data_IF_157410339101
#
_entry.id   IF_157410339101
#
_cell.length_a   1.000
_cell.length_b   1.000
_cell.length_c   1.000
_cell.angle_alpha   90.00
_cell.angle_beta   90.00
_cell.angle_gamma   90.00
#
_symmetry.space_group_name_H-M   'P 1'
#
loop_
_entity.id
_entity.type
_entity.pdbx_description
1 polymer ?
#
# COMPACT_ATOMS: atom_id res chain seq x y z
N UNK A 1 32.64 -25.35 -78.19
CA UNK A 1 32.63 -24.82 -76.85
C UNK A 1 31.89 -23.56 -76.82
N UNK A 2 31.08 -23.21 -77.50
CA UNK A 2 29.94 -21.84 -76.65
C UNK A 2 28.99 -22.84 -76.16
N UNK A 3 28.51 -24.19 -76.35
CA UNK A 3 27.24 -24.97 -75.71
C UNK A 3 28.10 -25.12 -74.39
N UNK A 4 29.23 -25.81 -73.93
CA UNK A 4 29.97 -26.41 -73.03
C UNK A 4 29.80 -25.27 -71.98
N UNK A 5 30.39 -23.90 -72.33
CA UNK A 5 30.59 -22.17 -71.63
C UNK A 5 29.11 -22.07 -70.95
N UNK A 6 28.06 -22.32 -71.91
CA UNK A 6 26.36 -22.26 -71.74
C UNK A 6 25.85 -23.27 -70.35
N UNK A 7 26.06 -24.10 -70.18
CA UNK A 7 25.54 -25.76 -69.77
C UNK A 7 26.66 -25.06 -68.27
N UNK A 8 27.84 -24.43 -68.10
CA UNK A 8 28.20 -24.55 -67.01
C UNK A 8 27.95 -23.27 -66.23
N UNK A 9 27.85 -22.36 -67.06
CA UNK A 9 26.78 -20.64 -66.52
C UNK A 9 25.64 -21.22 -66.51
N UNK A 10 24.65 -21.92 -66.65
CA UNK A 10 23.52 -22.73 -66.24
C UNK A 10 23.43 -23.79 -64.83
N UNK A 11 24.74 -24.21 -65.07
CA UNK A 11 24.82 -25.08 -64.11
C UNK A 11 25.00 -23.94 -62.57
N UNK A 12 25.74 -23.19 -63.07
CA UNK A 12 26.84 -22.08 -61.70
C UNK A 12 25.38 -21.49 -61.03
N UNK A 13 24.35 -20.58 -62.30
CA UNK A 13 23.24 -20.08 -61.89
C UNK A 13 22.55 -20.89 -60.94
N UNK A 14 21.71 -22.09 -61.45
CA UNK A 14 21.45 -22.87 -60.90
C UNK A 14 21.60 -23.02 -59.20
N UNK A 15 23.19 -23.99 -59.35
CA UNK A 15 23.64 -23.89 -58.05
C UNK A 15 23.25 -22.93 -57.00
N UNK A 16 23.71 -21.51 -57.37
CA UNK A 16 23.59 -20.61 -56.29
C UNK A 16 22.49 -20.22 -56.15
N UNK A 17 21.09 -19.77 -57.13
CA UNK A 17 20.13 -20.22 -56.66
C UNK A 17 19.45 -21.02 -55.99
N UNK A 18 19.76 -22.30 -56.05
CA UNK A 18 18.94 -23.44 -55.13
C UNK A 18 19.86 -23.24 -53.80
N UNK A 19 20.98 -22.96 -53.86
CA UNK A 19 21.49 -22.47 -52.44
C UNK A 19 20.94 -21.49 -51.32
N UNK A 20 20.66 -20.31 -52.45
CA UNK A 20 20.80 -19.17 -51.47
C UNK A 20 18.78 -19.40 -51.08
N UNK A 21 17.64 -20.45 -51.62
CA UNK A 21 16.78 -20.67 -51.31
C UNK A 21 16.65 -22.03 -50.35
N UNK A 22 17.39 -22.92 -50.40
CA UNK A 22 17.52 -23.51 -49.06
C UNK A 22 18.24 -22.90 -47.58
N UNK A 23 19.21 -21.88 -47.78
CA UNK A 23 19.42 -21.29 -46.54
C UNK A 23 18.31 -20.08 -46.09
N UNK A 24 17.54 -19.93 -46.71
CA UNK A 24 17.14 -18.64 -46.44
C UNK A 24 15.32 -19.60 -45.72
N UNK A 25 15.05 -20.36 -46.47
CA UNK A 25 14.01 -21.49 -46.02
C UNK A 25 14.43 -22.17 -43.96
N UNK A 26 15.42 -22.46 -43.99
CA UNK A 26 15.95 -22.99 -42.46
C UNK A 26 16.03 -22.00 -41.71
N UNK A 27 16.88 -20.16 -41.97
CA UNK A 27 16.89 -19.39 -41.23
C UNK A 27 15.41 -19.08 -40.99
N UNK A 28 13.93 -18.99 -41.80
CA UNK A 28 13.08 -18.53 -41.50
C UNK A 28 11.93 -19.79 -40.68
N UNK A 29 12.03 -20.68 -40.59
CA UNK A 29 12.21 -21.83 -39.71
C UNK A 29 13.04 -21.73 -38.14
N UNK A 30 13.45 -21.72 -38.38
CA UNK A 30 14.41 -20.77 -36.92
C UNK A 30 13.99 -19.79 -36.38
N UNK A 31 13.36 -18.97 -37.23
CA UNK A 31 13.16 -17.20 -37.02
C UNK A 31 11.34 -18.03 -35.81
N UNK A 32 10.82 -18.37 -36.80
CA UNK A 32 9.39 -19.23 -36.70
C UNK A 32 9.67 -19.82 -35.23
N UNK A 33 10.72 -21.11 -35.04
CA UNK A 33 10.90 -21.64 -33.74
C UNK A 33 10.90 -20.59 -32.33
N UNK A 34 12.23 -19.84 -32.95
CA UNK A 34 12.46 -18.53 -31.63
C UNK A 34 11.05 -17.64 -31.18
N UNK A 35 10.61 -17.11 -32.53
CA UNK A 35 9.23 -16.84 -32.41
C UNK A 35 8.11 -17.60 -30.97
N UNK A 36 7.98 -18.46 -31.63
CA UNK A 36 6.59 -19.55 -30.29
C UNK A 36 7.44 -19.66 -29.10
N UNK A 37 8.43 -19.74 -28.99
CA UNK A 37 9.34 -19.70 -27.75
C UNK A 37 9.14 -18.68 -27.29
N UNK A 38 9.55 -16.68 -28.32
CA UNK A 38 8.86 -15.96 -27.00
C UNK A 38 7.61 -15.21 -26.33
N UNK A 39 6.53 -15.84 -27.45
CA UNK A 39 5.33 -15.98 -27.38
C UNK A 39 4.63 -16.59 -25.82
N UNK A 40 5.02 -18.20 -25.88
CA UNK A 40 5.04 -18.89 -24.91
C UNK A 40 5.66 -18.24 -23.41
N UNK A 41 7.24 -17.84 -23.50
CA UNK A 41 7.18 -16.81 -22.30
C UNK A 41 6.62 -15.31 -21.84
N UNK A 42 6.56 -15.21 -22.83
CA UNK A 42 5.38 -13.77 -22.54
C UNK A 42 4.06 -14.02 -22.09
N UNK A 43 3.67 -15.43 -22.52
CA UNK A 43 2.18 -15.67 -21.89
C UNK A 43 2.38 -16.10 -20.03
N UNK A 44 3.98 -16.95 -19.81
CA UNK A 44 4.10 -16.99 -18.49
C UNK A 44 4.36 -16.24 -17.99
N UNK A 45 5.51 -15.25 -18.42
CA UNK A 45 5.30 -13.19 -17.48
C UNK A 45 4.07 -13.11 -17.39
N UNK A 46 3.30 -13.05 -18.60
CA UNK A 46 2.04 -12.66 -17.98
C UNK A 46 0.78 -12.63 -16.99
N UNK A 47 1.12 -13.96 -17.10
CA UNK A 47 0.07 -14.58 -15.86
C UNK A 47 1.13 -14.58 -14.75
N UNK A 48 2.02 -14.51 -14.80
CA UNK A 48 3.25 -14.59 -13.11
C UNK A 48 2.59 -13.22 -13.01
N UNK A 49 2.69 -12.06 -13.57
CA UNK A 49 2.10 -10.78 -12.95
C UNK A 49 0.92 -10.67 -12.50
N UNK A 50 -0.21 -11.39 -13.25
CA UNK A 50 -1.69 -11.35 -13.24
C UNK A 50 -1.93 -12.30 -11.42
N UNK A 51 -1.07 -12.85 -11.19
CA UNK A 51 -0.92 -13.82 -9.71
C UNK A 51 -0.68 -12.65 -9.00
N UNK A 52 0.69 -12.12 -9.17
CA UNK A 52 0.84 -10.93 -8.50
C UNK A 52 0.29 -9.71 -8.00
N UNK A 53 -0.39 -9.44 -9.41
CA UNK A 53 -1.38 -8.55 -9.12
C UNK A 53 -2.78 -8.61 -7.85
N UNK A 54 -3.17 -9.71 -8.08
CA UNK A 54 -4.43 -10.65 -7.19
C UNK A 54 -3.67 -10.89 -5.48
N UNK A 55 -2.23 -11.25 -5.41
CA UNK A 55 -2.41 -10.88 -4.18
C UNK A 55 -1.80 -9.70 -3.61
N UNK A 56 -1.83 -8.60 -4.44
CA UNK A 56 -1.47 -7.33 -3.90
C UNK A 56 -3.28 -6.70 -3.71
N UNK A 57 -4.15 -7.05 -4.29
CA UNK A 57 -5.09 -6.38 -4.00
C UNK A 57 -5.79 -7.30 -2.85
N UNK A 58 -5.34 -8.76 -2.65
CA UNK A 58 -5.74 -9.73 -1.48
C UNK A 58 -4.96 -8.49 -0.13
N UNK A 59 -3.50 -8.12 -0.56
CA UNK A 59 -3.21 -7.01 1.09
C UNK A 59 -3.66 -6.24 1.39
N UNK A 60 -4.04 -5.37 -0.03
CA UNK A 60 -5.19 -4.25 0.67
C UNK A 60 -6.20 -4.06 1.05
N UNK A 61 -6.91 -5.59 0.77
CA UNK A 61 -8.24 -5.58 1.12
C UNK A 61 -8.31 -5.98 2.61
N UNK A 62 -7.00 -7.03 2.92
CA UNK A 62 -6.63 -7.38 4.70
C UNK A 62 -6.40 -5.82 5.33
N UNK A 63 -5.65 -5.28 5.25
CA UNK A 63 -5.19 -4.09 5.35
C UNK A 63 -6.31 -3.06 5.48
N UNK A 64 -6.92 -2.89 4.59
CA UNK A 64 -8.55 -2.35 5.20
C UNK A 64 -9.25 -2.90 5.67
N UNK A 65 -9.28 -4.12 6.28
CA UNK A 65 -10.11 -5.24 7.71
C UNK A 65 -8.92 -4.92 8.86
N UNK A 66 -8.22 -4.95 8.61
CA UNK A 66 -6.77 -4.92 10.18
C UNK A 66 -7.67 -3.41 10.54
N UNK A 67 -7.20 -2.41 9.74
CA UNK A 67 -7.42 -1.09 10.43
C UNK A 67 -9.33 -0.69 10.66
N UNK A 68 -9.64 -1.13 9.74
CA UNK A 68 -11.41 -1.54 10.36
C UNK A 68 -11.53 -1.94 11.10
N UNK A 69 -11.38 -3.12 11.87
CA UNK A 69 -11.10 -4.04 12.91
C UNK A 69 -10.51 -3.17 14.13
N UNK A 70 -9.16 -2.36 13.78
CA UNK A 70 -8.96 -1.81 15.09
C UNK A 70 -9.55 -0.31 15.69
N UNK A 71 -10.32 0.28 14.50
CA UNK A 71 -10.66 1.39 14.86
C UNK A 71 -12.54 1.17 15.82
N UNK A 72 -13.63 -0.21 14.99
CA UNK A 72 -13.88 -0.69 15.59
C UNK A 72 -13.96 -1.20 17.03
N UNK A 73 -12.71 -1.42 17.40
CA UNK A 73 -11.91 -2.11 18.94
C UNK A 73 -11.78 -0.91 19.81
N UNK A 74 -11.10 -0.18 19.56
CA UNK A 74 -11.35 1.33 19.90
C UNK A 74 -12.46 2.45 20.12
N UNK A 75 -13.46 2.03 19.31
CA UNK A 75 -14.80 2.53 19.46
C UNK A 75 -15.40 1.63 20.71
N UNK A 76 -15.59 0.37 20.61
CA UNK A 76 -16.23 -0.72 21.85
C UNK A 76 -15.47 -0.53 23.26
N UNK A 77 -14.01 0.02 23.00
CA UNK A 77 -12.99 0.05 24.23
C UNK A 77 -13.02 1.25 24.86
N UNK A 78 -12.95 2.38 23.69
CA UNK A 78 -12.27 3.93 24.24
C UNK A 78 -13.98 4.82 24.34
N UNK A 79 -14.49 4.67 23.40
CA UNK A 79 -15.92 5.43 23.29
C UNK A 79 -17.01 5.13 24.20
N UNK A 80 -17.43 3.93 24.90
CA UNK A 80 -18.81 3.38 25.57
C UNK A 80 -18.57 4.41 26.82
N UNK A 81 -17.49 5.03 27.50
CA UNK A 81 -17.44 5.03 28.68
C UNK A 81 -17.57 7.03 28.56
N UNK A 82 -16.98 6.95 26.95
CA UNK A 82 -17.03 8.41 26.75
C UNK A 82 -18.19 9.16 26.14
N UNK A 83 -18.97 7.94 25.76
CA UNK A 83 -20.27 8.40 24.94
C UNK A 83 -20.80 9.60 25.70
N UNK A 84 -21.16 10.58 24.90
CA UNK A 84 -22.45 11.76 25.21
C UNK A 84 -21.73 12.87 25.97
N UNK A 85 -19.84 12.81 26.59
CA UNK A 85 -19.68 13.19 27.13
C UNK A 85 -18.07 13.96 26.40
N UNK A 86 -18.18 15.07 26.40
CA UNK A 86 -16.16 15.72 26.67
C UNK A 86 -15.31 14.82 27.73
N UNK A 87 -14.37 14.06 27.15
CA UNK A 87 -14.00 13.02 27.77
C UNK A 87 -11.94 13.38 27.78
N UNK A 88 -11.54 13.79 28.52
CA UNK A 88 -9.84 13.83 28.51
C UNK A 88 -9.63 12.06 28.26
N UNK A 89 -8.49 12.21 27.59
CA UNK A 89 -7.64 10.98 27.39
C UNK A 89 -6.40 11.33 28.55
N UNK A 90 -5.51 10.14 28.20
CA UNK A 90 -4.06 10.70 28.97
C UNK A 90 -3.17 11.19 28.08
N UNK A 91 -3.44 11.45 27.25
CA UNK A 91 -2.38 12.58 26.06
C UNK A 91 -2.37 13.91 25.96
N UNK A 92 -0.99 14.42 26.42
CA UNK A 92 -0.76 15.63 26.40
C UNK A 92 0.36 15.96 25.27
N UNK A 93 0.77 17.02 25.04
CA UNK A 93 1.80 17.95 24.48
C UNK A 93 2.60 19.32 25.77
N UNK A 94 2.02 19.17 26.51
CA UNK A 94 2.27 20.07 27.74
C UNK A 94 3.71 20.05 27.65
N UNK A 95 4.80 19.08 28.13
CA UNK A 95 5.99 19.16 27.70
C UNK A 95 6.77 19.89 26.19
N UNK A 96 6.42 19.17 25.04
CA UNK A 96 6.93 20.17 23.68
C UNK A 96 5.40 20.17 23.10
N UNK A 97 5.40 21.50 22.30
CA UNK A 97 4.20 21.25 21.72
C UNK A 97 4.31 20.92 20.41
N UNK A 98 3.48 19.71 19.78
CA UNK A 98 3.12 18.86 18.84
C UNK A 98 3.62 17.68 19.09
N UNK A 99 4.31 17.58 19.98
CA UNK A 99 5.10 16.53 20.37
C UNK A 99 4.33 15.26 22.06
N UNK A 100 3.21 14.81 21.30
CA UNK A 100 2.29 14.39 22.62
C UNK A 100 2.85 13.02 23.07
N UNK A 101 2.46 13.00 24.10
CA UNK A 101 2.83 11.92 24.84
C UNK A 101 2.19 11.31 26.33
N UNK A 102 1.98 10.41 26.83
CA UNK A 102 0.92 9.91 27.56
C UNK A 102 1.55 10.01 29.15
N UNK A 103 0.21 10.31 29.67
CA UNK A 103 0.68 11.44 30.96
C UNK A 103 0.89 10.21 31.98
N UNK A 104 1.01 8.75 32.26
CA UNK A 104 0.90 7.91 32.79
C UNK A 104 2.45 7.48 32.93
N UNK A 105 3.12 7.66 31.92
CA UNK A 105 4.98 6.94 31.96
C UNK A 105 5.57 7.77 30.52
N UNK A 106 5.04 9.11 29.95
CA UNK A 106 6.00 9.42 29.30
C UNK A 106 6.16 9.16 27.95
N UNK A 107 5.85 7.72 27.76
CA UNK A 107 6.01 7.61 26.58
C UNK A 107 5.58 8.54 25.46
N UNK A 108 5.91 9.03 24.02
CA UNK A 108 5.70 9.49 22.80
C UNK A 108 4.63 8.77 21.81
N UNK A 109 3.73 9.06 22.17
CA UNK A 109 2.33 8.44 20.88
C UNK A 109 2.52 9.14 19.39
N UNK A 110 2.84 8.38 18.69
CA UNK A 110 2.47 7.88 17.37
C UNK A 110 0.43 7.83 17.26
N UNK A 111 0.27 9.31 17.33
CA UNK A 111 -0.60 9.80 16.77
C UNK A 111 -1.57 8.77 15.50
N UNK A 112 -2.04 8.21 15.01
CA UNK A 112 -3.04 8.08 14.25
C UNK A 112 -3.38 9.05 13.60
N UNK A 113 -3.14 9.79 12.62
CA UNK A 113 -3.86 10.81 12.15
C UNK A 113 -5.46 10.62 11.85
N UNK A 114 -5.39 10.02 11.59
CA UNK A 114 -7.41 9.74 11.80
C UNK A 114 -8.23 9.51 12.65
N UNK A 115 -7.50 9.33 13.89
CA UNK A 115 -8.36 9.97 15.12
C UNK A 115 -8.87 11.16 15.57
N UNK A 116 -8.06 12.75 14.88
CA UNK A 116 -7.85 13.70 15.33
C UNK A 116 -9.55 14.13 14.34
N UNK A 117 -10.35 15.22 15.16
CA UNK A 117 -11.45 15.63 14.29
C UNK A 117 -11.08 16.54 13.17
N UNK A 118 -12.14 16.67 12.23
CA UNK A 118 -11.21 17.50 11.07
C UNK A 118 -10.92 19.50 11.62
N UNK A 119 -9.54 19.21 10.79
CA UNK A 119 -8.77 20.91 11.95
C UNK A 119 -7.93 20.42 12.68
N UNK A 120 -8.19 19.63 13.67
CA UNK A 120 -7.44 18.94 14.64
C UNK A 120 -5.74 18.01 14.62
N UNK A 121 -5.10 18.35 15.54
CA UNK A 121 -4.97 19.52 16.44
C UNK A 121 -4.31 20.82 15.68
N UNK A 122 -5.24 21.97 16.72
CA UNK A 122 -5.18 23.39 16.02
C UNK A 122 -4.40 24.13 17.01
N UNK A 123 -3.90 23.47 18.39
CA UNK A 123 -4.00 24.92 19.54
C UNK A 123 -4.28 25.99 19.34
N UNK A 124 -5.94 26.00 19.76
CA UNK A 124 -6.68 27.22 19.54
C UNK A 124 -5.71 28.51 20.76
N UNK A 125 -5.24 29.90 19.71
CA UNK A 125 -4.37 30.36 20.86
C UNK A 125 -3.40 30.09 21.67
N UNK A 126 -3.23 29.35 21.24
CA UNK A 126 -1.62 28.62 21.69
C UNK A 126 -1.70 28.19 23.84
N UNK A 127 -2.60 27.45 23.56
CA UNK A 127 -2.92 26.62 25.30
C UNK A 127 -3.67 25.68 25.22
N UNK A 128 -4.00 24.97 24.13
CA UNK A 128 -4.56 23.81 24.43
C UNK A 128 -3.38 22.53 23.98
N UNK A 129 -3.24 22.10 25.52
CA UNK A 129 -2.53 21.25 25.46
C UNK A 129 -2.96 19.54 25.93
N UNK A 130 -3.94 19.35 26.43
CA UNK A 130 -4.91 17.88 26.61
C UNK A 130 -5.77 18.02 25.59
N UNK A 131 -5.64 16.24 25.54
CA UNK A 131 -6.55 15.89 24.46
C UNK A 131 -7.59 15.46 25.09
N UNK A 132 -9.25 15.57 24.07
CA UNK A 132 -10.09 15.15 24.37
C UNK A 132 -11.54 14.06 23.63
N UNK A 133 -11.70 13.68 23.85
CA UNK A 133 -12.94 13.36 22.97
C UNK A 133 -14.08 14.27 22.91
N UNK A 134 -14.04 14.85 21.68
CA UNK A 134 -15.36 16.09 21.36
C UNK A 134 -16.13 15.55 21.23
N UNK A 135 -17.52 15.18 21.85
CA UNK A 135 -18.39 14.36 21.66
C UNK A 135 -19.46 15.05 20.42
N UNK A 136 -19.50 16.50 20.26
CA UNK A 136 -19.95 17.25 18.93
C UNK A 136 -19.70 17.15 17.74
N UNK A 137 -18.29 16.96 18.01
CA UNK A 137 -17.95 16.37 16.91
C UNK A 137 -17.66 14.99 16.36
N UNK A 138 -18.57 14.22 17.00
CA UNK A 138 -18.37 12.75 16.44
C UNK A 138 -17.08 11.48 16.83
N UNK A 139 -17.00 12.09 18.11
CA UNK A 139 -16.53 11.46 19.17
C UNK A 139 -14.83 11.22 18.87
N UNK A 140 -14.16 12.45 18.11
CA UNK A 140 -13.09 12.25 17.78
C UNK A 140 -11.92 13.32 18.50
N UNK A 141 -10.73 13.27 18.44
CA UNK A 141 -9.78 13.79 19.44
C UNK A 141 -9.80 15.05 19.11
N UNK A 142 -9.54 15.84 19.82
CA UNK A 142 -9.31 17.53 20.05
C UNK A 142 -8.48 18.00 21.08
N UNK A 143 -7.48 19.02 20.67
CA UNK A 143 -6.16 19.47 21.62
C UNK A 143 -7.08 20.40 22.44
N UNK A 144 -7.30 20.71 23.52
CA UNK A 144 -8.04 21.77 24.06
C UNK A 144 -7.30 22.01 25.93
N UNK A 145 -7.61 23.35 26.03
CA UNK A 145 -7.57 23.73 27.21
C UNK A 145 -7.65 23.04 28.56
N UNK A 146 -6.40 22.57 29.02
CA UNK A 146 -6.07 21.63 29.93
C UNK A 146 -7.30 21.78 31.18
N UNK A 147 -7.41 23.16 31.48
CA UNK A 147 -8.28 23.84 32.75
C UNK A 147 -9.58 23.68 32.76
N UNK A 148 -10.19 23.11 31.57
CA UNK A 148 -12.14 22.81 31.09
C UNK A 148 -12.22 21.58 32.18
N UNK A 149 -13.15 21.65 32.06
CA UNK A 149 -13.74 20.23 33.42
C UNK A 149 -14.58 19.40 32.36
N UNK A 150 -13.78 18.47 32.44
CA UNK A 150 -14.53 17.14 31.62
C UNK A 150 -14.54 16.02 32.28
N UNK A 151 -14.94 15.16 31.91
CA UNK A 151 -14.51 13.56 32.40
C UNK A 151 -13.37 12.94 31.85
N UNK A 152 -12.49 11.73 32.22
CA UNK A 152 -11.33 11.19 32.19
C UNK A 152 -11.49 9.94 32.13
N UNK A 153 -10.26 9.39 31.39
CA UNK A 153 -10.95 7.99 30.97
C UNK A 153 -9.33 7.19 31.99
N UNK A 154 -9.33 6.14 33.13
CA UNK A 154 -8.29 5.83 33.75
C UNK A 154 -8.15 4.21 32.95
N UNK A 155 -6.88 3.94 33.24
CA UNK A 155 -6.35 2.64 32.50
C UNK A 155 -6.23 2.18 33.48
N UNK A 156 -6.50 0.57 33.64
CA UNK A 156 -6.17 -0.26 35.07
C UNK A 156 -5.36 -1.40 34.21
N UNK A 157 -4.31 -2.00 34.86
CA UNK A 157 -3.86 -3.03 34.41
C UNK A 157 -5.42 -4.25 34.17
N UNK A 158 -5.08 -4.86 33.28
CA UNK A 158 -5.75 -6.41 33.14
C UNK A 158 -5.49 -6.98 34.78
N UNK A 159 -6.73 -6.90 35.60
CA UNK A 159 -6.87 -8.26 36.42
C UNK A 159 -6.87 -9.93 35.81
N UNK A 160 -5.79 -10.51 35.42
CA UNK A 160 -5.99 -11.90 35.26
C UNK A 160 -6.12 -12.69 36.59
N UNK A 161 -7.55 -13.19 36.74
CA UNK A 161 -8.29 -14.01 37.44
C UNK A 161 -8.03 -15.68 37.42
#
# INVERSE_FOLDING_TARGET
LATIFLLLAMAGRCHSQQLDHIQLSRIQGSIEALTQVVQELSENVTSGIGKLSDVTAGIGKLSENVTSGIEKMFNLLAIDPAKGHDTYVGLSDLQEEGTYRWVADGTIHQIVESWWGEGEPNNQGSREHCVHFFHYKGDRLNDHICTNKFRYICEKPAQLD
#
